data_IF_560227802977
#
_entry.id   IF_560227802977
#
_cell.length_a   1.000
_cell.length_b   1.000
_cell.length_c   1.000
_cell.angle_alpha   90.00
_cell.angle_beta   90.00
_cell.angle_gamma   90.00
#
_symmetry.space_group_name_H-M   'P 1'
#
loop_
_entity.id
_entity.type
_entity.pdbx_description
1 polymer ?
#
# COMPACT_ATOMS: atom_id res chain seq x y z
N UNK A 1 -9.63 3.27 -7.03
CA UNK A 1 -10.80 3.43 -7.86
C UNK A 1 -11.97 2.14 -7.86
N UNK A 2 -11.74 0.91 -7.74
CA UNK A 2 -13.61 -0.11 -7.09
C UNK A 2 -14.19 0.79 -6.22
N UNK A 3 -13.87 0.99 -4.98
CA UNK A 3 -14.75 1.51 -4.34
C UNK A 3 -15.46 3.05 -5.17
N UNK A 4 -14.71 3.82 -5.72
CA UNK A 4 -15.72 5.20 -6.19
C UNK A 4 -16.61 4.36 -6.97
N UNK A 5 -16.29 3.55 -8.09
CA UNK A 5 -16.90 2.80 -9.48
C UNK A 5 -18.23 2.54 -8.68
N UNK A 6 -18.07 1.89 -7.42
CA UNK A 6 -19.50 0.54 -7.09
C UNK A 6 -20.42 1.75 -6.30
N UNK A 7 -19.73 3.09 -5.96
CA UNK A 7 -20.28 3.96 -4.97
C UNK A 7 -20.88 5.00 -6.21
N UNK A 8 -20.73 4.85 -7.45
CA UNK A 8 -21.34 5.04 -8.27
C UNK A 8 -22.26 4.59 -9.39
N UNK A 9 -22.89 3.12 -8.78
CA UNK A 9 -23.69 2.27 -8.93
C UNK A 9 -23.01 1.18 -10.42
N UNK A 10 -22.18 1.22 -10.51
CA UNK A 10 -21.39 0.27 -11.03
C UNK A 10 -21.29 -0.84 -11.32
N UNK A 11 -21.64 -2.00 -11.81
CA UNK A 11 -20.54 -3.25 -11.63
C UNK A 11 -18.90 -3.16 -12.05
N UNK A 12 -18.29 -3.99 -11.21
CA UNK A 12 -16.99 -4.76 -11.67
C UNK A 12 -16.91 -5.69 -12.38
N UNK A 13 -16.59 -5.93 -13.71
CA UNK A 13 -16.59 -7.57 -14.39
C UNK A 13 -14.88 -7.15 -14.74
N UNK A 14 -14.30 -8.88 -14.33
CA UNK A 14 -13.59 -9.42 -15.21
C UNK A 14 -13.03 -9.59 -16.54
N UNK A 15 -12.67 -8.67 -17.52
CA UNK A 15 -13.04 -9.30 -18.82
C UNK A 15 -12.55 -10.43 -19.27
N UNK A 16 -13.27 -11.29 -19.74
CA UNK A 16 -12.58 -13.39 -20.30
C UNK A 16 -11.50 -12.48 -21.41
N UNK A 17 -10.61 -13.67 -21.28
CA UNK A 17 -9.43 -13.80 -21.82
C UNK A 17 -8.67 -12.14 -21.93
N UNK A 18 -8.74 -11.65 -20.77
CA UNK A 18 -7.58 -10.78 -20.72
C UNK A 18 -6.92 -10.36 -19.39
N UNK A 19 -5.21 -10.80 -19.42
CA UNK A 19 -4.49 -11.23 -18.15
C UNK A 19 -4.25 -9.54 -18.02
N UNK A 20 -4.05 -9.66 -16.75
CA UNK A 20 -3.85 -8.43 -15.96
C UNK A 20 -2.16 -9.24 -15.00
N UNK A 21 -1.21 -8.44 -15.38
CA UNK A 21 -0.05 -9.03 -14.93
C UNK A 21 0.64 -7.75 -14.13
N UNK A 22 1.34 -8.01 -13.01
CA UNK A 22 2.13 -6.70 -12.23
C UNK A 22 3.11 -8.15 -12.10
N UNK A 23 4.66 -7.94 -12.65
CA UNK A 23 5.42 -8.46 -11.84
C UNK A 23 6.31 -7.70 -11.09
N UNK A 24 6.41 -8.73 -10.30
CA UNK A 24 7.40 -8.07 -9.04
C UNK A 24 8.58 -7.94 -9.73
N UNK A 25 9.15 -6.47 -8.77
CA UNK A 25 11.16 -6.35 -9.60
C UNK A 25 11.53 -7.74 -9.28
N UNK A 26 12.58 -7.26 -10.69
CA UNK A 26 13.51 -8.65 -10.43
C UNK A 26 15.02 -9.02 -9.59
N UNK A 27 14.76 -7.74 -9.16
CA UNK A 27 16.21 -7.65 -8.42
C UNK A 27 15.97 -6.26 -6.59
N UNK A 28 16.68 -6.64 -5.87
CA UNK A 28 16.81 -5.56 -4.98
C UNK A 28 15.95 -4.43 -5.00
N UNK A 29 17.68 -3.89 -5.71
CA UNK A 29 16.92 -2.63 -5.92
C UNK A 29 16.51 -1.87 -6.48
N UNK A 30 15.61 -2.89 -7.32
CA UNK A 30 14.12 -2.39 -8.26
C UNK A 30 13.36 -2.39 -7.27
N UNK A 31 13.18 -3.70 -6.03
CA UNK A 31 12.08 -3.23 -4.68
C UNK A 31 12.46 -1.97 -3.61
N UNK A 32 13.43 -1.55 -3.48
CA UNK A 32 13.84 -0.79 -2.63
C UNK A 32 13.59 0.07 -3.79
N UNK A 33 13.53 0.86 -4.35
CA UNK A 33 13.23 1.72 -5.44
C UNK A 33 12.06 1.84 -5.35
N UNK A 34 11.41 0.91 -5.56
CA UNK A 34 9.71 0.51 -6.09
C UNK A 34 9.32 1.02 -4.30
N UNK A 35 10.14 0.44 -3.41
CA UNK A 35 9.01 0.93 -1.68
C UNK A 35 9.03 2.56 -1.59
N UNK A 36 10.40 3.20 -1.69
CA UNK A 36 10.79 4.73 -1.73
C UNK A 36 9.87 5.55 -2.77
N UNK A 37 9.88 5.02 -3.77
CA UNK A 37 8.41 5.74 -4.98
C UNK A 37 7.18 5.60 -4.12
N UNK A 38 6.84 4.87 -3.49
CA UNK A 38 5.44 4.34 -3.03
C UNK A 38 5.08 5.26 -1.40
N UNK A 39 6.29 5.42 -1.18
CA UNK A 39 6.06 5.58 0.41
C UNK A 39 6.01 7.07 0.19
N UNK A 40 7.22 8.10 -0.44
CA UNK A 40 6.96 9.84 -1.43
C UNK A 40 5.32 9.41 -1.32
N UNK A 41 4.94 8.53 -2.84
CA UNK A 41 3.92 9.18 -3.83
C UNK A 41 2.69 8.82 -2.42
N UNK A 42 2.63 8.20 -1.38
CA UNK A 42 1.22 7.90 -0.68
C UNK A 42 1.62 9.40 0.50
N UNK A 43 2.72 9.70 1.11
CA UNK A 43 2.59 10.73 1.39
C UNK A 43 1.91 11.85 0.55
N UNK A 44 2.33 12.04 -0.39
CA UNK A 44 2.08 13.03 -0.96
C UNK A 44 0.18 13.43 -1.70
N UNK A 45 -0.24 12.02 -2.03
CA UNK A 45 -1.28 11.70 -1.99
C UNK A 45 -2.19 11.87 -0.85
N UNK A 46 -1.44 11.18 0.76
CA UNK A 46 -2.47 11.68 1.76
C UNK A 46 -2.42 13.23 2.05
N UNK A 47 -1.45 13.93 1.82
CA UNK A 47 -1.39 15.55 1.91
C UNK A 47 -2.27 16.59 1.35
N UNK A 48 -2.38 15.97 -0.42
CA UNK A 48 -2.78 16.56 -1.16
C UNK A 48 -4.61 16.11 -1.62
N UNK A 49 -4.36 14.97 -1.45
CA UNK A 49 -5.49 13.90 -2.23
C UNK A 49 -5.87 13.21 -0.96
N UNK A 50 -6.45 13.51 0.55
CA UNK A 50 -6.80 12.54 1.85
C UNK A 50 -7.73 11.79 1.03
N UNK A 51 -8.69 12.05 0.51
CA UNK A 51 -10.01 11.50 0.20
C UNK A 51 -9.58 10.16 -0.44
N UNK A 52 -8.79 10.24 -1.14
CA UNK A 52 -7.96 9.31 -2.38
C UNK A 52 -7.67 8.00 -1.71
N UNK A 53 -6.71 8.47 -0.65
CA UNK A 53 -5.82 7.65 0.51
C UNK A 53 -7.33 5.97 0.99
N UNK A 54 -7.33 4.93 0.05
CA UNK A 54 -8.49 3.81 0.91
C UNK A 54 -7.44 3.10 1.74
N UNK A 55 -8.23 2.74 2.80
CA UNK A 55 -7.41 1.66 3.62
C UNK A 55 -7.37 0.43 2.85
N UNK A 56 -6.32 -0.38 2.35
CA UNK A 56 -6.01 -1.82 1.71
C UNK A 56 -5.81 -2.70 2.91
N UNK A 57 -6.55 -3.28 3.61
CA UNK A 57 -6.27 -4.63 4.54
C UNK A 57 -5.79 -5.82 3.68
N UNK A 58 -4.59 -6.24 4.67
CA UNK A 58 -4.00 -7.47 3.86
C UNK A 58 -5.07 -8.67 4.15
N UNK A 59 -4.80 -9.33 3.07
CA UNK A 59 -6.07 -10.68 2.29
C UNK A 59 -6.93 -10.34 2.50
N UNK A 60 -7.72 -11.60 1.98
CA UNK A 60 -9.39 -11.46 1.75
C UNK A 60 -10.13 -11.24 2.78
N UNK A 61 -10.78 -10.04 2.89
CA UNK A 61 -11.68 -9.50 4.24
C UNK A 61 -12.76 -9.74 3.89
N UNK A 62 -13.72 -9.67 4.51
CA UNK A 62 -15.73 -9.98 4.64
C UNK A 62 -16.17 -8.80 3.94
N UNK A 63 -15.30 -7.37 4.57
CA UNK A 63 -15.78 -6.25 5.05
C UNK A 63 -14.95 -4.98 4.15
N UNK A 64 -14.73 -4.24 3.81
CA UNK A 64 -14.34 -2.99 2.90
C UNK A 64 -14.08 -2.20 3.89
N UNK A 65 -13.68 -1.46 4.70
CA UNK A 65 -13.20 -0.25 5.37
C UNK A 65 -12.27 0.78 4.57
N UNK A 66 -12.88 1.30 3.88
CA UNK A 66 -12.45 2.69 3.22
C UNK A 66 -11.57 3.36 4.08
N UNK A 67 -12.13 3.82 5.13
CA UNK A 67 -11.16 4.60 6.01
C UNK A 67 -10.39 4.38 7.09
N UNK A 68 -9.42 4.08 8.00
CA UNK A 68 -9.30 3.56 9.30
C UNK A 68 -8.62 5.24 9.69
N UNK A 69 -8.10 5.32 10.90
CA UNK A 69 -7.20 6.30 11.71
C UNK A 69 -5.99 6.03 11.64
N UNK A 70 -5.39 7.64 11.63
CA UNK A 70 -3.80 7.84 11.57
C UNK A 70 -3.31 6.71 12.49
N UNK A 71 -3.53 6.96 14.03
CA UNK A 71 -2.82 6.05 14.67
C UNK A 71 -2.66 4.47 14.21
N UNK A 72 -4.28 4.21 14.20
CA UNK A 72 -4.27 2.69 13.32
C UNK A 72 -3.57 2.08 12.05
N UNK A 73 -2.96 2.53 11.51
CA UNK A 73 -2.65 2.80 10.35
C UNK A 73 -0.49 2.95 10.64
N UNK A 74 -0.29 3.83 11.58
CA UNK A 74 1.10 3.78 12.50
C UNK A 74 1.46 2.69 13.12
N UNK A 75 0.45 2.34 14.33
CA UNK A 75 0.88 0.89 15.09
C UNK A 75 0.71 -0.22 14.08
N UNK A 76 -0.15 -0.28 12.61
CA UNK A 76 0.31 -1.31 12.35
C UNK A 76 1.57 -1.35 11.28
N UNK A 77 2.08 -0.11 10.99
CA UNK A 77 2.91 -0.60 10.27
C UNK A 77 4.23 -0.99 11.13
N UNK A 78 4.12 -0.44 12.55
CA UNK A 78 5.08 -0.27 13.45
C UNK A 78 4.75 -1.93 13.54
N UNK A 79 3.45 -2.65 13.92
CA UNK A 79 3.64 -4.03 14.32
C UNK A 79 4.03 -5.21 13.13
N UNK A 80 3.97 -4.46 11.99
CA UNK A 80 4.85 -4.93 10.66
C UNK A 80 5.97 -4.98 11.34
N UNK A 81 6.70 -4.11 10.87
CA UNK A 81 7.84 -3.67 11.43
C UNK A 81 8.36 -5.42 12.34
N UNK A 82 8.28 -4.86 13.73
CA UNK A 82 8.59 -6.08 14.60
C UNK A 82 8.62 -7.12 14.16
N UNK A 83 7.10 -7.93 13.89
CA UNK A 83 6.73 -9.11 12.77
C UNK A 83 8.13 -9.12 11.65
N UNK A 84 8.32 -8.61 11.46
CA UNK A 84 9.65 -9.00 10.41
C UNK A 84 10.66 -9.15 10.80
N UNK A 85 11.16 -8.23 12.07
CA UNK A 85 12.21 -8.55 12.92
C UNK A 85 12.19 -10.50 13.18
N UNK A 86 11.09 -10.69 13.91
CA UNK A 86 10.64 -11.61 14.60
C UNK A 86 10.91 -12.86 13.49
N UNK A 87 10.34 -12.92 12.86
CA UNK A 87 10.62 -13.61 11.43
C UNK A 87 11.27 -13.87 10.74
N UNK A 88 12.57 -13.19 10.56
CA UNK A 88 13.71 -13.09 9.96
C UNK A 88 13.22 -12.59 8.54
N UNK A 89 12.55 -11.76 8.14
CA UNK A 89 12.46 -11.75 6.79
C UNK A 89 12.83 -10.28 6.74
N UNK A 90 14.33 -10.71 6.10
CA UNK A 90 15.17 -9.25 5.73
C UNK A 90 14.27 -8.29 4.78
N UNK A 91 14.00 -8.89 3.50
CA UNK A 91 13.59 -8.39 2.52
C UNK A 91 12.15 -7.29 2.88
N UNK A 92 11.53 -7.84 3.25
CA UNK A 92 10.14 -7.19 3.94
C UNK A 92 10.75 -6.28 4.83
N UNK A 93 11.35 -6.24 5.82
CA UNK A 93 11.77 -5.32 7.22
C UNK A 93 12.59 -4.08 6.03
N UNK A 94 13.03 -4.57 4.84
CA UNK A 94 14.16 -3.12 4.15
C UNK A 94 13.08 -2.82 3.26
N UNK A 95 11.87 -3.38 2.79
CA UNK A 95 10.93 -2.66 2.35
C UNK A 95 9.93 -2.01 2.88
N UNK A 96 9.92 -2.35 4.25
CA UNK A 96 8.97 -1.30 5.28
C UNK A 96 9.50 -0.04 5.71
N UNK A 97 10.87 -0.49 5.78
CA UNK A 97 11.60 0.89 6.82
C UNK A 97 11.50 1.36 5.48
N UNK A 98 12.35 1.31 4.57
CA UNK A 98 12.49 2.41 3.43
C UNK A 98 11.47 2.91 3.00
N UNK A 99 9.96 2.38 2.58
CA UNK A 99 8.69 3.17 2.46
C UNK A 99 8.19 3.93 3.73
N UNK A 100 8.52 3.53 4.40
CA UNK A 100 7.78 4.55 6.13
C UNK A 100 8.94 5.43 6.16
N UNK A 101 10.23 5.35 5.73
CA UNK A 101 11.20 6.48 5.54
C UNK A 101 10.70 7.82 4.47
N UNK A 102 10.43 6.70 2.99
CA UNK A 102 10.08 7.64 1.80
C UNK A 102 8.35 8.74 2.56
N UNK A 103 7.58 7.84 3.20
CA UNK A 103 6.58 8.45 3.49
C UNK A 103 6.59 9.41 4.50
N UNK A 104 7.96 9.87 5.00
CA UNK A 104 8.10 11.40 5.76
C UNK A 104 8.27 12.45 4.91
N UNK A 105 9.18 12.05 3.34
CA UNK A 105 9.07 12.90 2.68
C UNK A 105 8.42 13.11 1.56
N UNK A 106 7.23 13.80 1.55
CA UNK A 106 6.34 13.74 0.03
C UNK A 106 7.27 14.50 -0.94
N UNK A 107 7.43 13.86 -1.92
CA UNK A 107 8.28 14.47 -3.20
C UNK A 107 7.10 16.10 -3.25
N UNK A 108 7.41 17.11 -3.84
CA UNK A 108 6.48 18.20 -4.14
C UNK A 108 6.71 17.87 -5.88
#
# INVERSE_FOLDING_TARGET
>A
MRHRVRQAGYRIICVPGVWHYHPMPSTLKALLRMAWRNGAASAYARRHFPETVLYNPEGHVGEFKAQVPLAYRVLRHAAGLARDVVTGRWYGLLYRTIYGIAALFPRR
#
